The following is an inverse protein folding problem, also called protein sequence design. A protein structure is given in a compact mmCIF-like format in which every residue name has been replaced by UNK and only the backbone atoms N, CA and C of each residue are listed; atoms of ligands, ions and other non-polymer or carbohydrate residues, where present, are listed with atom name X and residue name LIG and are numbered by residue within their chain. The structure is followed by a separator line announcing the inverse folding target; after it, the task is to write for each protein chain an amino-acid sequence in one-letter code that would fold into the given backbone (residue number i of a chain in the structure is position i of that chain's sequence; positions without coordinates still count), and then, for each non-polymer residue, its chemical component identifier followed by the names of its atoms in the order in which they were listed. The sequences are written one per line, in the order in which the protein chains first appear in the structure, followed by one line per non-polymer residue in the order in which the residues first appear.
data_IF_436869284468
#
_entry.id   IF_436869284468
#
_cell.length_a   1.000
_cell.length_b   1.000
_cell.length_c   1.000
_cell.angle_alpha   90.00
_cell.angle_beta   90.00
_cell.angle_gamma   90.00
#
_symmetry.space_group_name_H-M   'P 1'
#
loop_
_entity.id
_entity.type
_entity.pdbx_description
1 polymer ?
#
# COMPACT_ATOMS: atom_id res chain seq x y z
N UNK A 1 -9.31 -8.77 -18.34
CA UNK A 1 -9.74 -8.86 -17.01
C UNK A 1 -10.99 -8.48 -16.97
N UNK A 2 -12.10 -8.34 -17.28
CA UNK A 2 -13.08 -6.97 -16.49
C UNK A 2 -13.19 -7.22 -14.86
N UNK A 3 -12.39 -5.98 -14.67
CA UNK A 3 -12.57 -5.54 -13.37
C UNK A 3 -13.93 -4.73 -12.37
N UNK A 4 -14.00 -4.62 -11.54
CA UNK A 4 -15.20 -3.44 -11.12
C UNK A 4 -15.68 -2.18 -11.80
N UNK A 5 -14.39 -1.49 -12.39
CA UNK A 5 -14.61 -0.59 -13.30
C UNK A 5 -15.77 -0.93 -14.65
N UNK A 6 -16.03 -2.24 -15.23
CA UNK A 6 -16.92 -2.52 -16.03
C UNK A 6 -18.55 -2.56 -15.17
N UNK A 7 -18.06 -3.53 -13.99
CA UNK A 7 -20.01 -3.17 -13.32
C UNK A 7 -19.78 -1.87 -12.60
N UNK A 8 -19.25 -0.78 -12.29
CA UNK A 8 -19.47 0.16 -12.36
C UNK A 8 -20.10 1.04 -13.75
N UNK A 9 -19.17 0.99 -14.43
CA UNK A 9 -19.64 1.66 -15.86
C UNK A 9 -21.48 1.18 -16.63
N UNK A 10 -21.62 0.07 -15.92
CA UNK A 10 -22.54 -0.64 -16.15
C UNK A 10 -23.58 0.00 -15.35
N UNK A 11 -23.43 0.58 -14.36
CA UNK A 11 -24.22 0.92 -13.22
C UNK A 11 -24.52 2.86 -13.51
N UNK A 12 -23.76 3.25 -14.26
CA UNK A 12 -23.66 4.60 -14.80
C UNK A 12 -24.36 4.58 -16.16
N UNK A 13 -24.24 3.44 -17.15
CA UNK A 13 -24.88 3.43 -17.76
C UNK A 13 -26.89 3.21 -18.13
N UNK A 14 -27.27 3.16 -16.78
CA UNK A 14 -28.44 2.90 -16.32
C UNK A 14 -29.20 4.43 -15.70
N UNK A 15 -30.62 4.96 -16.74
CA UNK A 15 -31.23 5.87 -16.62
C UNK A 15 -31.51 6.44 -15.45
N UNK A 16 -31.76 5.17 -14.40
CA UNK A 16 -31.74 5.65 -12.83
C UNK A 16 -30.92 6.48 -12.23
N UNK A 17 -31.81 7.69 -11.51
CA UNK A 17 -30.99 8.00 -10.27
C UNK A 17 -30.69 7.18 -8.86
N UNK A 18 -31.05 6.20 -9.21
CA UNK A 18 -30.59 5.50 -7.67
C UNK A 18 -29.58 4.39 -7.86
N UNK A 19 -29.27 4.03 -9.74
CA UNK A 19 -28.44 3.58 -9.67
C UNK A 19 -26.87 4.50 -9.96
N UNK A 20 -27.10 5.50 -10.60
CA UNK A 20 -26.20 7.04 -10.23
C UNK A 20 -25.47 6.95 -8.75
N UNK A 21 -26.57 7.09 -7.67
CA UNK A 21 -26.39 7.13 -6.10
C UNK A 21 -25.46 5.84 -5.91
N UNK A 22 -25.81 4.56 -6.38
CA UNK A 22 -25.13 3.02 -5.99
C UNK A 22 -23.56 3.26 -6.34
N UNK A 23 -23.52 3.83 -7.57
CA UNK A 23 -21.79 4.06 -8.55
C UNK A 23 -21.57 4.73 -7.53
N UNK A 24 -21.47 5.68 -7.25
CA UNK A 24 -21.06 7.05 -6.71
C UNK A 24 -20.90 6.23 -5.28
N UNK A 25 -21.67 5.73 -4.25
CA UNK A 25 -21.57 4.94 -3.36
C UNK A 25 -20.16 3.78 -3.32
N UNK A 26 -20.59 2.81 -3.85
CA UNK A 26 -19.67 1.64 -4.65
C UNK A 26 -18.04 2.50 -5.32
N UNK A 27 -17.86 3.71 -5.56
CA UNK A 27 -16.84 3.84 -6.16
C UNK A 27 -16.28 4.28 -4.68
N UNK A 28 -16.38 5.38 -4.03
CA UNK A 28 -16.41 5.54 -2.30
C UNK A 28 -15.59 4.47 -1.68
N UNK A 29 -16.84 3.39 -1.36
CA UNK A 29 -16.24 1.75 -0.69
C UNK A 29 -14.62 1.68 -1.37
N UNK A 30 -14.69 1.39 -2.72
CA UNK A 30 -13.83 1.00 -3.56
C UNK A 30 -12.13 1.75 -3.42
N UNK A 31 -12.15 2.92 -3.47
CA UNK A 31 -11.41 3.79 -3.58
C UNK A 31 -10.75 4.22 -2.02
N UNK A 32 -11.61 4.08 -1.14
CA UNK A 32 -11.81 4.54 -0.13
C UNK A 32 -11.83 3.20 1.30
N UNK A 33 -12.05 2.27 1.54
CA UNK A 33 -12.07 1.42 1.65
C UNK A 33 -10.72 0.92 2.80
N UNK A 34 -9.70 0.36 1.17
CA UNK A 34 -8.30 0.10 1.93
C UNK A 34 -7.73 1.24 3.21
N UNK A 35 -7.71 2.73 2.61
CA UNK A 35 -7.54 3.59 3.78
C UNK A 35 -8.43 3.92 5.35
N UNK A 36 -9.54 3.43 5.28
CA UNK A 36 -10.23 3.34 6.25
C UNK A 36 -10.06 2.36 7.22
N UNK A 37 -9.62 0.88 6.21
CA UNK A 37 -8.99 -0.28 7.09
C UNK A 37 -7.77 0.06 8.03
N UNK A 38 -6.88 1.14 7.30
CA UNK A 38 -5.67 1.26 7.36
C UNK A 38 -5.77 2.24 8.80
N UNK A 39 -6.88 3.24 8.79
CA UNK A 39 -6.88 4.39 9.91
C UNK A 39 -7.40 3.93 10.82
N UNK A 40 -8.75 2.51 11.25
CA UNK A 40 -9.47 1.81 11.88
C UNK A 40 -8.08 0.89 12.65
N UNK A 41 -6.96 0.54 11.83
CA UNK A 41 -6.20 -0.80 12.25
C UNK A 41 -4.92 0.51 13.38
N UNK A 42 -4.86 1.64 13.11
CA UNK A 42 -3.81 2.30 13.26
C UNK A 42 -4.47 3.33 14.72
N UNK A 43 -5.93 3.69 14.54
CA UNK A 43 -6.71 4.26 16.20
C UNK A 43 -6.80 2.72 16.84
N UNK A 44 -7.44 1.65 16.34
CA UNK A 44 -7.84 0.71 17.23
C UNK A 44 -5.94 0.63 18.01
N UNK A 45 -4.72 -0.24 17.52
CA UNK A 45 -3.53 -0.23 17.90
C UNK A 45 -3.38 0.89 19.26
N UNK A 46 -3.30 2.74 18.69
CA UNK A 46 -3.25 3.57 19.36
C UNK A 46 -4.22 3.75 21.21
N UNK A 47 -5.91 2.98 20.58
CA UNK A 47 -6.70 2.75 21.91
C UNK A 47 -5.89 1.60 22.53
N UNK A 48 -5.43 0.15 22.13
CA UNK A 48 -4.94 -0.32 23.34
C UNK A 48 -3.83 -0.29 23.80
N UNK A 49 -3.16 0.49 23.10
CA UNK A 49 -1.49 1.13 23.90
C UNK A 49 -2.07 2.06 24.80
N UNK A 50 -2.86 2.92 24.62
CA UNK A 50 -3.41 4.24 25.76
C UNK A 50 -4.11 3.22 26.98
N UNK A 51 -4.54 2.15 26.65
CA UNK A 51 -4.96 0.86 28.05
C UNK A 51 -3.51 0.68 29.14
N UNK A 52 -2.41 0.72 28.37
CA UNK A 52 -1.61 0.72 29.59
C UNK A 52 -0.99 1.46 29.73
N UNK A 53 -0.63 1.74 31.16
CA UNK A 53 -0.35 2.45 31.86
C UNK A 53 1.44 3.00 31.94
N UNK A 54 1.92 1.82 31.37
CA UNK A 54 3.34 1.89 31.58
C UNK A 54 3.55 2.72 29.94
N UNK A 55 2.95 3.31 29.39
CA UNK A 55 3.55 3.73 28.25
C UNK A 55 3.18 5.00 27.46
N UNK A 56 4.30 5.85 27.81
CA UNK A 56 4.32 7.41 27.77
C UNK A 56 3.10 7.75 26.48
N UNK A 57 2.85 8.88 26.54
CA UNK A 57 2.25 9.54 25.08
C UNK A 57 3.32 10.31 24.33
N UNK A 58 4.30 10.14 24.31
CA UNK A 58 5.66 10.36 23.75
C UNK A 58 5.59 9.29 22.48
N UNK A 59 5.48 7.93 23.36
CA UNK A 59 6.26 6.89 22.86
C UNK A 59 4.91 6.40 21.84
N UNK A 60 3.71 6.49 22.16
CA UNK A 60 2.58 6.20 21.15
C UNK A 60 2.44 7.51 19.84
N UNK A 61 3.14 8.61 20.54
CA UNK A 61 2.88 9.23 19.31
C UNK A 61 4.54 9.02 18.18
N UNK A 62 5.72 8.97 18.61
CA UNK A 62 6.65 8.23 18.17
C UNK A 62 6.66 6.82 17.04
N UNK A 63 5.52 6.32 17.77
CA UNK A 63 5.06 5.35 17.05
C UNK A 63 4.21 5.62 15.72
N UNK A 64 2.91 6.45 16.06
CA UNK A 64 2.45 6.59 15.05
C UNK A 64 3.18 7.40 13.81
N UNK A 65 3.84 8.20 14.32
CA UNK A 65 4.90 9.04 13.19
C UNK A 65 5.55 8.21 12.53
N UNK A 66 6.18 7.20 13.05
CA UNK A 66 7.20 6.24 12.66
C UNK A 66 6.57 5.59 11.35
N UNK A 67 4.86 4.56 11.64
CA UNK A 67 3.97 3.99 10.38
C UNK A 67 4.04 5.21 9.53
N UNK A 68 3.36 6.16 9.77
CA UNK A 68 3.37 7.60 8.83
C UNK A 68 4.60 7.53 7.77
N UNK A 69 5.81 7.70 8.32
CA UNK A 69 6.68 7.57 7.98
C UNK A 69 7.06 6.23 6.36
N UNK A 70 7.14 5.32 7.45
CA UNK A 70 6.78 4.08 6.37
C UNK A 70 5.76 4.09 5.56
N UNK A 71 4.57 4.29 5.50
CA UNK A 71 3.60 4.57 4.57
C UNK A 71 4.18 5.53 3.45
N UNK A 72 4.73 7.00 4.09
CA UNK A 72 4.79 8.10 2.75
C UNK A 72 6.07 7.70 1.75
N UNK A 73 6.94 7.06 2.55
CA UNK A 73 8.27 6.44 1.59
C UNK A 73 7.91 5.51 1.20
N UNK A 74 7.00 4.62 1.16
CA UNK A 74 6.62 3.11 0.94
C UNK A 74 5.81 3.63 -0.67
N UNK A 75 4.86 4.80 -0.22
CA UNK A 75 4.02 4.99 -1.34
C UNK A 75 4.88 6.20 -2.71
N UNK A 76 5.82 6.65 -2.20
CA UNK A 76 6.90 7.58 -3.30
C UNK A 76 7.64 6.32 -4.21
N UNK A 77 8.07 5.20 -3.27
CA UNK A 77 8.96 3.89 -4.44
C UNK A 77 7.93 3.96 -5.38
N UNK A 78 6.23 3.01 -4.53
CA UNK A 78 5.41 2.86 -5.61
C UNK A 78 4.69 3.73 -6.48
N UNK A 79 4.52 4.65 -6.38
CA UNK A 79 3.76 5.67 -7.17
C UNK A 79 4.89 5.66 -8.65
N UNK A 80 6.02 5.64 -8.43
CA UNK A 80 7.14 5.75 -9.41
C UNK A 80 7.69 4.61 -10.49
N UNK A 81 7.38 3.46 -9.53
CA UNK A 81 6.96 2.07 -10.19
C UNK A 81 5.72 1.58 -10.53
N UNK A 82 4.19 2.36 -10.22
CA UNK A 82 3.17 1.44 -10.28
C UNK A 82 2.59 1.80 -12.36
N UNK A 83 3.12 2.85 -12.88
CA UNK A 83 2.77 3.03 -14.13
C UNK A 83 3.55 2.21 -14.76
N UNK A 84 4.71 2.14 -14.63
CA UNK A 84 5.62 1.07 -15.55
C UNK A 84 5.50 -0.06 -15.48
N UNK A 85 5.19 -0.97 -14.30
CA UNK A 85 4.62 -1.74 -13.86
C UNK A 85 3.63 -2.47 -14.67
N UNK A 86 3.22 -1.72 -14.69
CA UNK A 86 1.22 -1.99 -14.77
C UNK A 86 1.10 -2.14 -16.37
N UNK A 87 2.06 -0.88 -17.24
CA UNK A 87 2.03 -1.09 -19.12
C UNK A 87 3.07 -1.92 -18.67
N UNK A 88 4.35 -2.67 -18.03
CA UNK A 88 4.86 -3.16 -18.74
C UNK A 88 4.23 -4.89 -18.82
N UNK A 89 2.93 -4.96 -17.59
CA UNK A 89 2.29 -6.15 -17.52
C UNK A 89 1.15 -6.52 -18.53
N UNK A 90 0.91 -5.18 -19.12
CA UNK A 90 -0.40 -5.12 -20.26
C UNK A 90 0.12 -5.68 -21.38
N UNK A 91 1.61 -5.19 -21.87
CA UNK A 91 1.75 -5.56 -23.25
C UNK A 91 2.33 -6.65 -23.20
N UNK A 92 2.84 -7.34 -21.74
CA UNK A 92 2.89 -8.98 -21.70
C UNK A 92 1.62 -9.91 -22.13
N UNK A 93 0.87 -9.07 -21.25
CA UNK A 93 -0.49 -9.67 -21.71
C UNK A 93 -1.31 -9.99 -23.40
N UNK A 94 -0.71 -8.78 -23.82
CA UNK A 94 -1.51 -8.25 -24.98
C UNK A 94 -0.49 -9.16 -26.28
N UNK A 95 0.85 -9.32 -25.52
CA UNK A 95 1.81 -10.51 -26.60
C UNK A 95 1.54 -11.85 -26.39
N UNK A 96 0.30 -11.63 -25.60
CA UNK A 96 -0.15 -13.68 -24.98
C UNK A 96 2.12 -14.13 -24.41
N UNK A 97 2.81 -13.18 -23.06
CA UNK A 97 3.48 -14.06 -23.23
C UNK A 97 3.56 -13.54 -21.10
N UNK A 98 2.19 -14.45 -20.97
CA UNK A 98 1.64 -14.88 -19.75
C UNK A 98 2.65 -15.17 -18.92
N UNK A 99 3.22 -16.35 -19.67
CA UNK A 99 4.69 -17.07 -18.49
C UNK A 99 5.64 -16.26 -17.78
N UNK A 100 5.70 -15.21 -18.42
CA UNK A 100 6.79 -14.05 -18.54
C UNK A 100 6.58 -13.06 -17.01
N UNK A 101 4.95 -12.98 -17.15
CA UNK A 101 4.09 -11.92 -15.69
C UNK A 101 4.62 -12.26 -14.75
N UNK A 102 4.70 -13.88 -14.07
CA UNK A 102 5.57 -13.82 -12.58
C UNK A 102 7.27 -13.73 -12.76
N UNK A 103 7.80 -14.16 -13.46
CA UNK A 103 9.31 -13.50 -13.66
C UNK A 103 9.35 -12.67 -13.16
N UNK A 104 8.43 -11.53 -13.84
CA UNK A 104 8.62 -9.74 -13.71
C UNK A 104 8.17 -9.74 -11.99
N UNK A 105 6.92 -9.95 -12.03
CA UNK A 105 6.74 -9.88 -10.80
C UNK A 105 8.18 -10.19 -9.46
N UNK A 106 8.17 -11.05 -10.18
CA UNK A 106 9.99 -11.52 -9.06
C UNK A 106 10.85 -10.26 -8.97
N UNK A 107 11.27 -10.31 -10.11
CA UNK A 107 12.40 -8.99 -10.70
C UNK A 107 11.67 -7.59 -10.02
N UNK A 108 10.32 -7.69 -9.87
CA UNK A 108 10.67 -5.80 -9.70
C UNK A 108 10.16 -6.34 -8.00
N UNK A 109 9.57 -7.09 -7.60
CA UNK A 109 9.95 -7.65 -6.32
C UNK A 109 11.35 -6.88 -5.58
N UNK A 110 12.40 -8.09 -5.75
CA UNK A 110 13.61 -7.71 -6.00
C UNK A 110 14.18 -6.45 -5.73
N UNK A 111 14.10 -5.69 -7.09
CA UNK A 111 14.20 -4.28 -7.24
C UNK A 111 13.72 -3.04 -6.35
N UNK A 112 12.67 -3.42 -6.21
CA UNK A 112 12.17 -2.52 -5.27
C UNK A 112 12.61 -2.42 -3.47
N UNK A 113 12.76 -3.48 -3.33
CA UNK A 113 12.83 -4.35 -1.67
C UNK A 113 14.54 -3.82 -2.04
N UNK A 114 15.64 -3.45 -2.74
CA UNK A 114 16.82 -3.05 -2.85
C UNK A 114 16.72 -1.79 -2.46
N UNK A 115 15.17 -1.20 -3.41
CA UNK A 115 15.61 0.39 -3.32
C UNK A 115 15.23 1.00 -1.57
N UNK A 116 14.28 0.20 -1.10
CA UNK A 116 13.47 0.24 0.22
C UNK A 116 14.71 0.28 0.94
N UNK A 117 15.43 -0.67 0.70
CA UNK A 117 16.81 -1.27 2.22
C UNK A 117 17.71 0.03 1.76
N UNK A 118 18.20 0.44 0.61
CA UNK A 118 18.57 1.44 1.03
C UNK A 118 18.63 3.18 1.59
N UNK A 119 17.30 2.92 0.96
CA UNK A 119 16.16 3.99 1.37
C UNK A 119 16.22 3.94 2.98
N UNK A 120 15.79 3.03 3.70
CA UNK A 120 16.00 2.43 5.13
C UNK A 120 16.86 2.84 5.91
N UNK A 121 18.27 2.29 4.85
CA UNK A 121 19.65 2.42 5.81
C UNK A 121 20.35 4.06 6.18
N UNK A 122 19.96 4.85 4.77
CA UNK A 122 19.84 6.15 4.99
C UNK A 122 19.26 6.35 6.41
N UNK A 123 17.97 6.55 6.21
CA UNK A 123 17.39 6.85 7.61
C UNK A 123 17.86 6.48 8.70
N UNK A 124 18.31 5.09 8.40
CA UNK A 124 18.82 4.47 9.76
C UNK A 124 20.03 4.88 10.76
N UNK A 125 20.69 5.46 9.81
CA UNK A 125 22.17 6.15 9.87
C UNK A 125 22.02 7.61 10.85
N UNK A 126 21.01 8.61 10.59
CA UNK A 126 20.80 9.79 10.70
C UNK A 126 19.98 9.53 12.01
N UNK A 127 19.28 8.31 12.60
CA UNK A 127 18.19 8.77 13.64
C UNK A 127 18.63 8.06 14.86
N UNK A 128 19.06 8.72 15.80
CA UNK A 128 19.02 8.42 17.12
C UNK A 128 18.33 7.11 18.16
N UNK A 129 17.49 6.24 16.95
CA UNK A 129 16.73 5.23 18.12
C UNK A 129 17.22 4.27 18.31
N UNK A 130 16.38 3.44 19.29
CA UNK A 130 17.01 2.04 19.47
C UNK A 130 16.96 1.02 18.14
N UNK A 131 17.94 0.06 18.33
CA UNK A 131 18.03 -1.09 17.47
C UNK A 131 17.05 -1.78 17.09
N UNK A 132 16.38 -2.67 18.15
CA UNK A 132 14.95 -3.52 17.96
C UNK A 132 14.45 -2.52 17.28
N UNK A 133 13.45 -1.22 17.61
CA UNK A 133 12.48 -0.65 17.09
C UNK A 133 13.22 0.13 15.08
N UNK A 134 14.49 0.15 15.14
CA UNK A 134 14.76 0.24 13.84
C UNK A 134 14.31 -1.15 13.41
N UNK A 135 15.08 -2.14 13.86
CA UNK A 135 14.59 -3.20 12.84
C UNK A 135 12.84 -3.83 12.79
N UNK A 136 12.08 -3.74 14.07
CA UNK A 136 11.25 -3.66 13.49
C UNK A 136 10.30 -2.82 12.53
N UNK A 137 10.70 -1.61 12.63
CA UNK A 137 10.22 -0.51 11.29
C UNK A 137 10.41 -1.17 9.73
N UNK A 138 11.85 -1.84 9.96
CA UNK A 138 12.50 -1.94 8.57
C UNK A 138 11.35 -3.38 8.25
N UNK A 139 10.95 -4.58 8.70
CA UNK A 139 10.25 -5.11 8.46
C UNK A 139 8.71 -4.83 7.91
N UNK A 140 8.17 -3.81 8.62
CA UNK A 140 6.81 -3.40 8.35
C UNK A 140 7.01 -2.69 7.19
N UNK A 141 8.11 -1.47 6.56
CA UNK A 141 8.80 -1.34 5.76
C UNK A 141 8.48 -1.81 4.06
N UNK A 142 9.54 -2.96 4.64
CA UNK A 142 9.42 -3.87 3.46
C UNK A 142 8.22 -4.78 2.92
N UNK A 143 7.30 -4.92 4.51
CA UNK A 143 6.00 -5.67 4.36
C UNK A 143 5.29 -4.65 3.25
N UNK A 144 5.19 -3.40 3.48
CA UNK A 144 4.45 -2.25 2.99
C UNK A 144 4.26 -2.56 0.69
N UNK A 145 6.17 -2.54 0.89
CA UNK A 145 6.63 -2.63 -0.32
C UNK A 145 6.23 -3.41 -1.29
N UNK A 146 6.17 -4.64 -0.78
CA UNK A 146 5.86 -6.35 -1.21
C UNK A 146 4.37 -6.37 -1.62
N UNK A 147 3.25 -5.97 -0.58
CA UNK A 147 2.09 -5.72 -0.58
C UNK A 147 1.95 -4.77 -1.42
N UNK A 148 2.18 -3.91 -2.13
CA UNK A 148 2.05 -2.87 -3.04
C UNK A 148 2.60 -3.74 -4.32
N UNK A 149 3.33 -3.68 -4.46
CA UNK A 149 3.71 -4.82 -5.68
C UNK A 149 2.94 -6.14 -6.04
N UNK A 150 2.37 -6.67 -5.26
CA UNK A 150 1.60 -7.53 -4.65
C UNK A 150 0.19 -6.88 -5.86
N UNK A 151 -0.16 -5.40 -5.55
CA UNK A 151 -1.28 -5.25 -5.84
C UNK A 151 -1.49 -4.56 -7.25
N UNK A 152 -0.66 -4.50 -7.76
CA UNK A 152 -0.15 -4.59 -9.38
C UNK A 152 -0.93 -5.37 -10.03
N UNK A 153 -0.08 -6.49 -9.25
CA UNK A 153 -0.07 -8.07 -10.18
C UNK A 153 -1.59 -8.53 -10.20
N UNK A 154 -2.30 -8.64 -8.88
CA UNK A 154 -3.47 -8.81 -8.61
C UNK A 154 -4.56 -8.11 -9.49
N UNK A 155 -4.53 -7.23 -9.92
CA UNK A 155 -5.24 -5.81 -10.31
C UNK A 155 -5.08 -6.11 -12.37
#
# INVERSE_FOLDING_TARGET
MAGIGFRLQKLFQEDYYSSRIKAYGFSLFVTAGPWLVVILAVTAIRYILSLFHSISIEEQRLFTISISYCFIFSQIIYGALQLIVTRYVADLLYEQKADKVFSSFLGMTKITLFLAIILWLLFAIFTPLALYYKIVMLFLFLALNIIWIQSIYLT
#
